data_IF_337736975252
#
_entry.id   IF_337736975252
#
_cell.length_a   1.000
_cell.length_b   1.000
_cell.length_c   1.000
_cell.angle_alpha   90.00
_cell.angle_beta   90.00
_cell.angle_gamma   90.00
#
_symmetry.space_group_name_H-M   'P 1'
#
loop_
_entity.id
_entity.type
_entity.pdbx_description
1 polymer ?
#
# COMPACT_ATOMS: atom_id res chain seq x y z
N UNK A 1 -90.89 -124.51 -42.65
CA UNK A 1 -91.27 -123.53 -41.06
C UNK A 1 -89.85 -123.12 -40.90
N UNK A 2 -88.43 -124.14 -41.06
CA UNK A 2 -87.25 -123.99 -40.43
C UNK A 2 -86.46 -122.65 -41.62
N UNK A 3 -86.67 -122.72 -42.76
CA UNK A 3 -86.08 -121.90 -43.53
C UNK A 3 -86.67 -120.15 -43.40
N UNK A 4 -87.86 -120.30 -42.65
CA UNK A 4 -88.41 -118.72 -42.18
C UNK A 4 -87.93 -117.98 -41.28
N UNK A 5 -87.79 -119.17 -40.38
CA UNK A 5 -86.98 -118.73 -38.93
C UNK A 5 -85.34 -118.41 -39.37
N UNK A 6 -84.75 -119.12 -40.04
CA UNK A 6 -83.56 -118.79 -40.21
C UNK A 6 -83.14 -117.16 -40.84
N UNK A 7 -84.50 -116.93 -41.71
CA UNK A 7 -84.65 -115.56 -43.02
C UNK A 7 -84.57 -114.58 -41.35
N UNK A 8 -85.90 -114.83 -40.40
CA UNK A 8 -86.02 -113.76 -39.66
C UNK A 8 -84.79 -113.86 -38.76
N UNK A 9 -84.29 -114.47 -38.17
CA UNK A 9 -82.81 -114.71 -37.56
C UNK A 9 -81.64 -113.68 -38.71
N UNK A 10 -81.44 -114.25 -39.74
CA UNK A 10 -80.52 -112.89 -40.75
C UNK A 10 -81.10 -112.08 -40.86
N UNK A 11 -82.08 -111.56 -40.72
CA UNK A 11 -82.75 -109.63 -40.68
C UNK A 11 -82.72 -108.93 -39.06
N UNK A 12 -82.54 -109.90 -38.36
CA UNK A 12 -82.68 -109.63 -37.02
C UNK A 12 -80.76 -109.23 -36.66
N UNK A 13 -79.72 -109.88 -37.16
CA UNK A 13 -78.33 -110.02 -37.10
C UNK A 13 -77.91 -108.93 -37.99
N UNK A 14 -78.42 -108.52 -39.38
CA UNK A 14 -78.48 -107.57 -40.19
C UNK A 14 -78.42 -106.22 -39.21
N UNK A 15 -79.80 -105.84 -38.91
CA UNK A 15 -80.49 -105.08 -38.03
C UNK A 15 -79.57 -104.70 -36.75
N UNK A 16 -78.93 -105.77 -36.33
CA UNK A 16 -78.29 -105.74 -35.13
C UNK A 16 -76.56 -105.18 -35.57
N UNK A 17 -76.07 -105.53 -36.47
CA UNK A 17 -75.01 -105.01 -37.57
C UNK A 17 -74.88 -103.96 -37.49
N UNK A 18 -75.90 -103.35 -38.33
CA UNK A 18 -76.64 -101.60 -39.15
C UNK A 18 -76.16 -101.01 -37.73
N UNK A 19 -76.67 -101.16 -36.63
CA UNK A 19 -77.26 -100.60 -35.18
C UNK A 19 -75.45 -100.32 -34.89
N UNK A 20 -75.03 -101.40 -34.57
CA UNK A 20 -73.98 -101.68 -34.03
C UNK A 20 -72.45 -100.38 -35.10
N UNK A 21 -72.55 -100.51 -36.33
CA UNK A 21 -72.42 -100.14 -37.30
C UNK A 21 -72.13 -98.09 -37.29
N UNK A 22 -73.60 -97.83 -36.90
CA UNK A 22 -73.63 -96.50 -36.65
C UNK A 22 -73.21 -96.13 -35.07
N UNK A 23 -73.42 -96.77 -34.47
CA UNK A 23 -72.86 -97.08 -33.13
C UNK A 23 -71.38 -96.74 -33.02
N UNK A 24 -70.84 -97.28 -33.70
CA UNK A 24 -69.26 -97.17 -33.99
C UNK A 24 -69.10 -96.04 -34.58
N UNK A 25 -69.87 -95.72 -36.08
CA UNK A 25 -69.38 -94.61 -37.29
C UNK A 25 -69.84 -93.05 -35.83
N UNK A 26 -70.86 -93.10 -34.54
CA UNK A 26 -70.65 -92.05 -34.55
C UNK A 26 -69.39 -91.89 -32.89
N UNK A 27 -69.30 -93.40 -32.40
CA UNK A 27 -68.16 -93.28 -30.98
C UNK A 27 -66.39 -92.76 -32.05
N UNK A 28 -66.67 -92.90 -33.67
CA UNK A 28 -65.28 -92.65 -34.75
C UNK A 28 -65.33 -91.20 -34.72
N UNK A 29 -66.24 -90.51 -35.05
CA UNK A 29 -66.31 -89.32 -35.17
C UNK A 29 -66.08 -88.61 -33.87
N UNK A 30 -66.53 -88.83 -32.71
CA UNK A 30 -66.32 -88.20 -31.49
C UNK A 30 -64.99 -88.55 -31.54
N UNK A 31 -64.21 -89.11 -31.44
CA UNK A 31 -62.95 -89.50 -31.12
C UNK A 31 -62.02 -88.57 -32.04
N UNK A 32 -62.46 -88.42 -33.22
CA UNK A 32 -61.60 -87.80 -34.09
C UNK A 32 -61.78 -86.38 -33.67
N UNK A 33 -63.15 -85.86 -33.07
CA UNK A 33 -63.41 -84.62 -32.91
C UNK A 33 -62.84 -84.06 -31.47
N UNK A 34 -62.68 -85.57 -30.28
CA UNK A 34 -61.58 -84.97 -29.19
C UNK A 34 -60.43 -84.84 -29.75
N UNK A 35 -60.10 -85.66 -31.07
CA UNK A 35 -58.61 -85.53 -31.25
C UNK A 35 -58.24 -84.47 -31.71
N UNK A 36 -59.22 -83.74 -32.43
CA UNK A 36 -58.45 -82.21 -32.67
C UNK A 36 -58.60 -81.28 -31.94
N UNK A 37 -59.57 -81.38 -30.57
CA UNK A 37 -59.57 -80.68 -29.70
C UNK A 37 -58.10 -80.38 -28.47
N UNK A 38 -57.96 -81.81 -28.37
CA UNK A 38 -56.45 -82.14 -27.94
C UNK A 38 -55.15 -81.67 -28.69
N UNK A 39 -55.02 -81.68 -29.94
CA UNK A 39 -54.24 -81.31 -30.54
C UNK A 39 -54.04 -79.40 -30.39
N UNK A 40 -55.69 -79.00 -30.29
CA UNK A 40 -55.57 -77.49 -30.23
C UNK A 40 -55.34 -77.08 -28.73
N UNK A 41 -55.84 -77.45 -27.57
CA UNK A 41 -55.33 -77.15 -26.79
C UNK A 41 -53.76 -77.65 -26.26
N UNK A 42 -53.30 -78.56 -27.12
CA UNK A 42 -51.74 -79.09 -26.71
C UNK A 42 -50.90 -77.70 -27.25
N UNK A 43 -51.47 -77.42 -28.38
CA UNK A 43 -50.80 -75.64 -28.89
C UNK A 43 -51.19 -74.86 -27.87
N UNK A 44 -52.25 -74.51 -27.36
CA UNK A 44 -52.79 -73.44 -26.86
C UNK A 44 -51.75 -73.44 -25.32
N UNK A 45 -51.30 -74.42 -24.69
CA UNK A 45 -50.45 -75.25 -23.72
C UNK A 45 -49.17 -74.38 -24.30
N UNK A 46 -48.66 -74.61 -25.70
CA UNK A 46 -47.27 -74.47 -26.04
C UNK A 46 -47.09 -73.28 -25.89
N UNK A 47 -48.12 -72.04 -26.59
CA UNK A 47 -47.77 -71.27 -26.49
C UNK A 47 -48.14 -70.30 -25.40
N UNK A 48 -48.89 -70.99 -24.46
CA UNK A 48 -48.97 -70.16 -23.25
C UNK A 48 -47.33 -69.98 -22.15
N UNK A 49 -46.76 -71.89 -22.29
CA UNK A 49 -45.70 -71.86 -21.39
C UNK A 49 -44.59 -70.84 -22.28
N UNK A 50 -44.52 -70.67 -23.65
CA UNK A 50 -43.67 -69.51 -24.14
C UNK A 50 -44.01 -68.19 -23.83
N UNK A 51 -45.24 -67.53 -23.60
CA UNK A 51 -45.22 -66.19 -22.96
C UNK A 51 -44.94 -66.06 -21.52
N UNK A 52 -44.95 -67.35 -21.04
CA UNK A 52 -44.76 -67.27 -19.15
C UNK A 52 -43.27 -67.49 -19.40
N UNK A 53 -42.31 -68.18 -19.68
CA UNK A 53 -41.29 -67.91 -20.21
C UNK A 53 -40.47 -66.75 -20.47
N UNK A 54 -41.13 -66.18 -21.68
CA UNK A 54 -40.56 -64.82 -22.19
C UNK A 54 -40.97 -63.62 -21.17
N UNK A 55 -42.39 -63.77 -20.04
CA UNK A 55 -42.46 -62.87 -19.21
C UNK A 55 -41.37 -62.93 -17.95
N UNK A 56 -41.62 -64.32 -17.30
CA UNK A 56 -40.52 -64.71 -16.51
C UNK A 56 -39.22 -63.91 -16.78
N UNK A 57 -38.57 -64.00 -18.15
CA UNK A 57 -37.31 -63.03 -18.60
C UNK A 57 -37.65 -61.82 -18.56
N UNK A 58 -38.34 -61.03 -19.04
CA UNK A 58 -38.83 -59.82 -18.87
C UNK A 58 -38.74 -59.30 -17.72
N UNK A 59 -39.01 -59.77 -16.49
CA UNK A 59 -39.11 -59.73 -14.87
C UNK A 59 -37.74 -59.83 -14.68
N UNK A 60 -36.98 -60.54 -14.42
CA UNK A 60 -35.58 -60.77 -14.02
C UNK A 60 -34.54 -59.94 -14.52
N UNK A 61 -34.96 -59.51 -15.64
CA UNK A 61 -34.07 -58.14 -16.77
C UNK A 61 -34.46 -56.71 -15.83
N UNK A 62 -35.90 -56.91 -15.49
CA UNK A 62 -36.58 -55.68 -14.85
C UNK A 62 -35.89 -55.41 -13.72
N UNK A 63 -35.71 -56.61 -12.72
CA UNK A 63 -34.96 -56.70 -11.18
C UNK A 63 -33.71 -56.42 -11.37
N UNK A 64 -32.84 -57.00 -12.46
CA UNK A 64 -31.70 -56.40 -12.58
C UNK A 64 -31.27 -55.16 -13.21
N UNK A 65 -32.47 -54.54 -13.58
CA UNK A 65 -31.93 -53.17 -14.03
C UNK A 65 -32.84 -52.51 -12.60
N UNK A 66 -33.34 -52.73 -11.77
CA UNK A 66 -34.10 -51.92 -10.34
C UNK A 66 -33.09 -52.01 -9.56
N UNK A 67 -32.25 -53.38 -9.08
CA UNK A 67 -30.85 -53.45 -8.62
C UNK A 67 -30.02 -52.68 -8.95
N UNK A 68 -29.44 -52.36 -10.11
CA UNK A 68 -28.76 -51.19 -11.13
C UNK A 68 -28.90 -49.59 -9.95
N UNK A 69 -30.06 -49.56 -10.57
CA UNK A 69 -30.34 -48.38 -10.35
C UNK A 69 -30.30 -47.83 -9.14
N UNK A 70 -31.08 -48.90 -7.92
CA UNK A 70 -30.59 -48.70 -6.75
C UNK A 70 -28.87 -48.43 -6.31
N UNK A 71 -28.34 -49.11 -6.78
CA UNK A 71 -26.87 -48.82 -6.96
C UNK A 71 -26.26 -47.55 -6.75
N UNK A 72 -26.75 -46.98 -8.33
CA UNK A 72 -26.56 -45.93 -9.31
C UNK A 72 -26.97 -44.67 -8.22
N UNK A 73 -28.09 -44.82 -8.03
CA UNK A 73 -28.76 -43.61 -6.33
C UNK A 73 -27.72 -43.94 -5.42
N UNK A 74 -27.77 -45.09 -5.01
CA UNK A 74 -26.43 -44.85 -3.59
C UNK A 74 -25.24 -44.48 -3.77
N UNK A 75 -24.70 -44.41 -5.00
CA UNK A 75 -23.29 -43.56 -5.37
C UNK A 75 -23.46 -42.44 -5.22
N UNK A 76 -24.88 -41.92 -6.17
CA UNK A 76 -24.91 -40.28 -6.17
C UNK A 76 -25.12 -39.80 -5.33
N UNK A 77 -26.27 -40.44 -3.91
CA UNK A 77 -26.37 -39.83 -2.65
C UNK A 77 -24.77 -39.83 -1.80
N UNK A 78 -23.95 -40.93 -2.19
CA UNK A 78 -22.82 -40.55 -1.18
C UNK A 78 -22.12 -39.34 -2.04
N UNK A 79 -21.68 -39.13 -3.21
CA UNK A 79 -20.94 -38.22 -3.98
C UNK A 79 -22.14 -36.52 -3.67
N UNK A 80 -23.51 -36.66 -3.30
CA UNK A 80 -23.77 -35.49 -2.95
C UNK A 80 -23.89 -34.83 -1.61
N UNK A 81 -23.09 -36.20 -0.18
CA UNK A 81 -23.01 -35.88 0.44
C UNK A 81 -21.37 -35.27 0.66
N UNK A 82 -20.56 -35.80 0.16
CA UNK A 82 -19.08 -35.33 -0.07
C UNK A 82 -19.15 -33.80 -0.82
N UNK A 83 -20.20 -33.57 -1.53
CA UNK A 83 -19.95 -32.11 -2.67
C UNK A 83 -20.41 -31.18 -1.41
N UNK A 84 -21.73 -31.65 -0.98
CA UNK A 84 -22.01 -30.69 0.64
C UNK A 84 -20.85 -30.49 1.19
N UNK A 85 -20.62 -31.34 1.84
CA UNK A 85 -19.39 -31.31 2.84
C UNK A 85 -18.33 -30.07 1.94
N UNK A 86 -17.41 -30.43 1.16
CA UNK A 86 -16.85 -29.94 -0.07
C UNK A 86 -17.62 -28.18 0.11
N UNK A 87 -18.64 -28.14 -0.12
CA UNK A 87 -18.99 -26.64 -0.20
C UNK A 87 -19.20 -25.83 1.11
N UNK A 88 -19.16 -26.45 1.91
CA UNK A 88 -19.42 -26.34 3.03
C UNK A 88 -17.75 -25.90 3.84
N UNK A 89 -16.93 -26.41 3.48
CA UNK A 89 -15.17 -26.00 3.92
C UNK A 89 -14.66 -24.70 3.20
N UNK A 90 -15.42 -25.15 1.52
CA UNK A 90 -15.13 -23.80 0.65
C UNK A 90 -16.17 -22.20 1.58
N UNK A 91 -16.99 -22.57 1.85
CA UNK A 91 -17.61 -21.39 2.36
C UNK A 91 -17.20 -20.96 3.62
N UNK A 92 -16.63 -21.84 4.42
CA UNK A 92 -16.07 -21.51 5.49
C UNK A 92 -14.74 -20.75 5.19
N UNK A 93 -14.17 -21.37 4.80
CA UNK A 93 -12.23 -20.61 4.22
C UNK A 93 -12.79 -19.29 3.38
N UNK A 94 -13.35 -18.87 2.45
CA UNK A 94 -13.93 -17.82 1.51
C UNK A 94 -14.64 -16.53 3.11
N UNK A 95 -15.08 -17.21 3.88
CA UNK A 95 -15.92 -15.94 5.22
C UNK A 95 -14.51 -15.66 6.21
N UNK A 96 -13.43 -16.88 6.03
CA UNK A 96 -12.06 -16.50 7.23
C UNK A 96 -11.32 -15.65 5.94
N UNK A 97 -11.30 -15.91 5.29
CA UNK A 97 -10.15 -15.21 4.38
C UNK A 97 -11.15 -13.84 3.65
N UNK A 98 -12.09 -13.20 3.90
CA UNK A 98 -12.68 -12.06 3.69
C UNK A 98 -12.58 -11.59 4.98
N UNK A 99 -12.84 -12.36 6.05
CA UNK A 99 -12.66 -11.61 7.86
C UNK A 99 -10.89 -10.81 7.60
N UNK A 100 -9.69 -12.03 7.73
CA UNK A 100 -8.58 -12.08 7.01
C UNK A 100 -7.98 -10.77 6.29
N UNK A 101 -8.95 -10.04 5.64
CA UNK A 101 -8.50 -8.87 4.60
C UNK A 101 -8.97 -7.99 5.11
N UNK A 102 -10.14 -7.89 5.70
CA UNK A 102 -10.58 -6.96 6.51
C UNK A 102 -9.98 -6.57 7.48
N UNK A 103 -8.95 -7.27 8.27
CA UNK A 103 -8.49 -7.00 9.41
C UNK A 103 -6.75 -6.19 8.62
N UNK A 104 -6.56 -6.95 7.80
CA UNK A 104 -5.46 -6.60 7.06
C UNK A 104 -5.35 -5.08 6.70
N UNK A 105 -6.68 -4.88 5.86
CA UNK A 105 -7.03 -3.53 5.47
C UNK A 105 -7.33 -1.92 6.33
N UNK A 106 -7.62 -2.95 8.01
CA UNK A 106 -8.10 -1.89 9.51
C UNK A 106 -6.46 -1.78 9.51
N UNK A 107 -5.89 -2.76 9.88
CA UNK A 107 -3.92 -2.92 9.84
C UNK A 107 -2.89 -1.86 9.05
N UNK A 108 -3.26 -1.75 7.67
CA UNK A 108 -2.53 -0.84 6.58
C UNK A 108 -3.09 0.38 6.77
N UNK A 109 -4.57 0.42 7.14
CA UNK A 109 -5.00 2.32 7.63
C UNK A 109 -4.55 2.34 8.86
N UNK A 110 -4.59 1.55 9.35
CA UNK A 110 -3.73 2.32 11.03
C UNK A 110 -2.24 2.63 10.12
N UNK A 111 -1.39 1.57 10.03
CA UNK A 111 -0.03 1.89 9.76
C UNK A 111 -0.17 3.31 8.38
N UNK A 112 -0.62 3.83 7.82
CA UNK A 112 -0.92 4.85 7.27
C UNK A 112 -1.10 6.12 7.77
N UNK A 113 -1.87 5.89 8.82
CA UNK A 113 -2.22 6.78 9.78
C UNK A 113 -0.94 7.27 10.62
N UNK A 114 -0.41 5.97 11.33
CA UNK A 114 0.64 6.04 12.09
C UNK A 114 1.35 6.67 11.08
N UNK A 115 1.96 6.38 9.91
CA UNK A 115 3.38 7.65 9.21
C UNK A 115 2.97 8.94 8.54
N UNK A 116 1.61 9.18 8.55
CA UNK A 116 1.20 10.36 8.27
C UNK A 116 1.58 11.20 9.39
N UNK A 117 1.01 11.13 10.64
CA UNK A 117 1.52 11.39 11.80
C UNK A 117 3.15 11.41 12.56
N UNK A 118 3.96 10.67 11.85
CA UNK A 118 5.03 11.03 12.40
C UNK A 118 5.64 12.14 11.31
N UNK A 119 5.22 11.61 9.88
CA UNK A 119 5.57 12.74 8.82
C UNK A 119 5.45 13.97 9.56
N UNK A 120 4.02 14.53 9.59
CA UNK A 120 3.90 15.38 10.85
C UNK A 120 4.18 16.35 11.62
N UNK A 121 5.08 15.01 12.38
CA UNK A 121 5.65 15.35 13.82
C UNK A 121 7.62 15.62 13.42
N UNK A 122 7.89 15.06 12.50
CA UNK A 122 8.94 15.23 11.82
C UNK A 122 8.91 16.75 10.86
N UNK A 123 8.28 17.31 10.34
CA UNK A 123 7.76 18.43 9.94
C UNK A 123 7.45 19.60 10.73
N UNK A 124 7.25 19.36 12.26
CA UNK A 124 7.10 20.23 13.09
C UNK A 124 8.21 20.13 14.11
N UNK A 125 9.16 18.99 14.42
CA UNK A 125 10.71 18.91 14.35
C UNK A 125 11.06 20.08 13.80
N UNK A 126 11.73 19.78 12.67
CA UNK A 126 12.28 20.77 11.30
C UNK A 126 12.26 21.61 11.62
N UNK A 127 11.09 22.39 11.78
CA UNK A 127 10.45 23.99 11.76
C UNK A 127 11.16 24.06 13.56
N UNK A 128 11.01 23.52 14.49
CA UNK A 128 11.58 23.94 15.60
C UNK A 128 12.78 24.28 15.70
N UNK A 129 13.98 23.29 14.57
CA UNK A 129 15.11 23.54 14.49
C UNK A 129 15.74 24.86 13.84
N UNK A 130 14.70 25.04 12.97
CA UNK A 130 14.90 26.27 12.42
C UNK A 130 15.03 27.30 13.17
N UNK A 131 13.60 27.78 13.50
CA UNK A 131 13.92 28.35 15.06
C UNK A 131 15.25 28.48 15.39
N UNK A 132 15.13 27.66 15.99
CA UNK A 132 16.07 27.74 17.08
C UNK A 132 17.77 28.20 16.43
N UNK A 133 17.72 27.63 15.46
CA UNK A 133 19.38 27.79 14.75
C UNK A 133 19.23 29.67 14.00
N UNK A 134 18.16 30.35 13.90
CA UNK A 134 18.25 31.87 13.79
C UNK A 134 18.48 32.48 15.24
N UNK A 135 17.47 32.08 15.95
CA UNK A 135 17.78 32.56 17.41
C UNK A 135 19.34 32.16 17.90
N UNK A 136 19.55 31.10 17.67
CA UNK A 136 21.09 30.88 18.22
C UNK A 136 21.99 31.39 17.61
N UNK A 137 22.12 31.75 16.27
CA UNK A 137 22.85 32.64 15.04
C UNK A 137 22.69 34.38 15.29
N UNK A 138 21.51 34.78 16.03
CA UNK A 138 21.33 35.98 16.47
C UNK A 138 21.81 36.09 18.00
N UNK A 139 21.75 35.14 18.74
CA UNK A 139 22.27 35.18 20.29
C UNK A 139 23.53 35.30 20.05
N UNK A 140 24.16 34.53 19.19
CA UNK A 140 25.67 34.40 18.88
C UNK A 140 26.63 36.01 18.47
N UNK A 141 25.56 36.60 17.57
CA UNK A 141 26.17 38.04 17.15
C UNK A 141 26.19 38.42 18.57
N UNK A 142 25.25 38.60 19.24
CA UNK A 142 24.91 39.56 20.48
C UNK A 142 26.03 39.59 21.50
N UNK A 143 26.09 37.88 21.73
CA UNK A 143 27.41 37.45 22.75
C UNK A 143 28.34 37.65 22.34
N UNK A 144 29.15 37.96 21.40
CA UNK A 144 30.42 38.37 20.10
C UNK A 144 30.53 40.14 20.81
N UNK A 145 29.47 40.71 20.34
CA UNK A 145 29.35 42.07 20.40
C UNK A 145 29.69 42.50 22.32
N UNK A 146 29.61 41.51 23.09
CA UNK A 146 29.64 41.93 24.53
C UNK A 146 30.79 41.03 25.14
N UNK A 147 31.44 40.18 24.60
CA UNK A 147 32.48 39.07 25.18
C UNK A 147 33.90 40.06 24.49
N UNK A 148 34.27 40.81 23.51
CA UNK A 148 35.32 41.49 22.74
C UNK A 148 35.54 42.32 24.21
N UNK A 149 36.95 42.46 24.28
CA UNK A 149 37.71 43.18 25.29
C UNK A 149 37.42 44.66 25.27
N UNK A 150 37.38 45.68 26.13
CA UNK A 150 37.41 46.97 26.29
C UNK A 150 38.46 47.21 24.92
N UNK A 151 37.87 48.40 24.37
CA UNK A 151 38.90 49.21 23.81
C UNK A 151 39.99 49.96 24.24
N UNK A 152 41.26 49.43 23.91
CA UNK A 152 42.53 49.68 24.81
C UNK A 152 43.27 50.60 23.72
N UNK A 153 44.48 51.39 24.01
CA UNK A 153 45.34 52.00 23.52
C UNK A 153 46.83 50.66 24.00
N UNK A 154 46.45 50.14 24.88
CA UNK A 154 47.48 49.10 25.49
C UNK A 154 47.88 48.28 24.25
N UNK A 155 49.44 48.13 23.99
CA UNK A 155 50.78 47.37 22.82
C UNK A 155 50.09 47.85 21.25
N UNK A 156 49.01 49.28 21.06
CA UNK A 156 48.96 49.75 19.87
C UNK A 156 49.28 50.95 19.83
N UNK A 157 49.16 50.92 18.33
CA UNK A 157 49.98 52.29 17.37
C UNK A 157 49.12 53.54 17.71
N UNK A 158 49.29 54.45 19.30
CA UNK A 158 48.53 55.53 19.14
C UNK A 158 48.30 56.57 17.83
N UNK A 159 47.14 56.88 17.43
CA UNK A 159 47.24 58.25 16.52
C UNK A 159 46.34 58.94 17.18
N UNK A 160 46.46 60.61 17.61
CA UNK A 160 45.69 61.43 17.86
C UNK A 160 45.29 62.38 16.21
N UNK A 161 44.26 62.90 16.39
CA UNK A 161 43.24 63.39 14.93
C UNK A 161 43.00 64.47 15.52
N UNK A 162 42.91 65.72 15.49
CA UNK A 162 42.18 66.72 15.82
C UNK A 162 41.05 67.06 14.58
N UNK A 163 40.31 67.54 14.81
CA UNK A 163 39.51 67.79 13.48
C UNK A 163 38.40 68.96 14.11
N UNK A 164 38.45 70.36 13.39
CA UNK A 164 37.29 71.41 13.73
C UNK A 164 37.42 72.22 11.88
N UNK A 165 36.25 72.85 12.24
CA UNK A 165 36.04 74.19 11.05
C UNK A 165 36.04 75.56 11.83
N UNK A 166 36.85 76.09 11.10
CA UNK A 166 37.35 77.53 11.14
C UNK A 166 37.22 78.45 9.98
N UNK A 167 36.42 79.53 9.66
CA UNK A 167 36.50 80.51 8.74
C UNK A 167 35.64 79.46 8.02
N UNK A 168 34.09 78.57 7.95
CA UNK A 168 33.56 77.70 7.41
C UNK A 168 34.63 76.71 6.67
N UNK A 169 36.48 76.33 6.71
CA UNK A 169 37.09 75.53 6.36
C UNK A 169 37.58 74.67 7.19
N UNK A 170 37.41 73.06 6.71
CA UNK A 170 37.61 71.89 7.67
C UNK A 170 39.60 72.22 7.94
N UNK A 171 39.99 71.95 8.89
CA UNK A 171 41.13 71.84 9.19
C UNK A 171 41.25 70.29 10.27
N UNK A 172 42.75 69.84 9.65
CA UNK A 172 42.60 68.62 10.16
C UNK A 172 44.53 68.93 10.83
N UNK A 173 44.43 67.92 12.26
CA UNK A 173 45.94 68.07 13.01
C UNK A 173 46.09 66.27 13.11
N UNK A 174 47.15 66.20 13.08
CA UNK A 174 47.28 64.64 13.57
C UNK A 174 48.47 64.69 14.22
N UNK A 175 48.90 63.55 15.30
CA UNK A 175 50.11 63.37 15.72
C UNK A 175 50.40 61.39 16.15
N UNK A 176 51.63 61.49 15.83
CA UNK A 176 52.05 59.95 16.23
C UNK A 176 52.38 59.66 17.65
N UNK A 177 51.72 58.96 18.65
CA UNK A 177 51.80 58.52 19.74
C UNK A 177 51.28 59.87 20.82
N UNK A 178 52.00 60.72 21.87
CA UNK A 178 51.45 61.10 23.10
C UNK A 178 52.27 62.30 23.32
N UNK A 179 53.75 62.16 22.62
CA UNK A 179 54.94 63.08 22.19
C UNK A 179 54.89 63.51 21.74
N UNK A 180 54.60 63.18 20.49
CA UNK A 180 54.80 64.34 19.08
C UNK A 180 53.99 65.32 19.05
N UNK A 181 54.50 66.32 18.38
CA UNK A 181 54.10 68.10 18.06
C UNK A 181 52.73 67.32 17.12
N UNK A 182 51.57 68.09 17.35
CA UNK A 182 50.66 67.98 16.23
C UNK A 182 50.64 68.40 15.18
N UNK A 183 50.60 68.15 13.92
CA UNK A 183 51.08 68.62 12.15
C UNK A 183 49.54 68.69 11.75
N UNK A 184 49.50 70.23 11.15
CA UNK A 184 48.29 69.97 10.16
C UNK A 184 48.52 69.55 9.03
N UNK A 185 47.73 68.59 8.32
CA UNK A 185 47.60 67.75 7.59
C UNK A 185 46.52 67.62 6.72
N UNK A 186 46.02 67.51 5.12
CA UNK A 186 45.17 67.46 4.39
C UNK A 186 44.46 65.88 4.92
N UNK A 187 42.75 66.03 4.40
CA UNK A 187 42.26 64.38 4.31
C UNK A 187 43.14 63.64 3.73
N UNK A 188 43.16 63.82 2.50
CA UNK A 188 43.57 62.70 1.77
C UNK A 188 45.14 62.45 2.21
N UNK A 189 46.06 63.40 2.46
CA UNK A 189 47.44 62.80 2.84
C UNK A 189 47.05 62.66 4.22
N UNK A 190 46.03 62.56 5.06
CA UNK A 190 46.00 61.49 6.57
C UNK A 190 45.60 60.48 6.31
N UNK A 191 44.80 60.25 5.42
CA UNK A 191 44.35 58.77 4.83
C UNK A 191 45.87 57.57 4.14
N UNK A 192 46.62 58.50 3.57
CA UNK A 192 47.89 57.91 3.26
C UNK A 192 48.73 57.48 4.24
N UNK A 193 48.52 58.36 5.38
CA UNK A 193 49.62 58.16 6.37
C UNK A 193 49.24 56.99 7.22
N UNK A 194 47.94 56.89 7.36
CA UNK A 194 47.13 56.24 7.97
C UNK A 194 47.47 54.94 6.95
N UNK A 195 46.37 54.70 6.52
CA UNK A 195 46.70 53.67 5.38
C UNK A 195 48.54 53.18 5.60
N UNK A 196 49.35 53.69 5.02
CA UNK A 196 51.00 53.25 5.26
C UNK A 196 51.34 52.70 6.79
N UNK A 197 50.77 53.84 8.00
CA UNK A 197 50.97 52.98 9.14
C UNK A 197 50.25 52.01 9.50
N UNK A 198 48.97 51.53 9.06
CA UNK A 198 48.11 50.77 9.27
C UNK A 198 48.57 49.35 8.55
N UNK A 199 49.93 49.52 7.35
CA UNK A 199 50.80 48.36 6.92
C UNK A 199 51.76 48.41 7.57
N UNK A 200 52.62 49.03 8.41
CA UNK A 200 53.55 48.30 8.86
C UNK A 200 53.40 48.68 9.93
N UNK A 201 52.47 48.42 11.00
CA UNK A 201 52.52 48.43 12.28
C UNK A 201 51.24 47.03 12.53
N UNK A 202 51.96 45.67 12.28
CA UNK A 202 51.38 44.42 12.80
C UNK A 202 50.23 44.27 13.91
N UNK A 203 50.45 45.45 14.82
CA UNK A 203 49.52 45.22 15.93
C UNK A 203 48.51 46.29 15.76
N UNK A 204 48.57 47.03 14.82
CA UNK A 204 47.07 47.22 14.85
C UNK A 204 47.42 49.01 15.21
N UNK A 205 45.98 50.04 14.60
CA UNK A 205 46.56 51.54 15.10
C UNK A 205 45.33 51.28 16.27
N UNK A 206 45.75 52.32 16.81
CA UNK A 206 44.72 53.10 17.85
C UNK A 206 43.98 54.24 17.80
N UNK A 207 42.73 54.37 17.15
CA UNK A 207 42.90 56.15 16.28
C UNK A 207 42.12 56.21 17.16
N UNK A 208 42.78 57.80 18.13
CA UNK A 208 41.94 58.59 18.83
C UNK A 208 41.37 59.93 18.26
N UNK A 209 39.86 60.34 18.06
CA UNK A 209 39.65 61.52 17.30
C UNK A 209 38.95 62.34 18.18
N UNK A 210 39.59 63.68 18.48
CA UNK A 210 39.38 64.68 19.13
C UNK A 210 38.68 65.99 18.83
N UNK A 211 37.96 66.60 19.41
CA UNK A 211 37.38 67.50 18.52
C UNK A 211 37.53 68.52 20.05
N UNK A 212 38.47 69.63 19.46
CA UNK A 212 38.63 70.88 20.39
C UNK A 212 37.48 71.70 20.77
N UNK A 213 37.29 72.47 22.29
CA UNK A 213 36.48 73.28 22.34
C UNK A 213 35.99 74.39 21.31
N UNK A 214 34.94 74.48 21.06
CA UNK A 214 34.16 75.36 19.66
C UNK A 214 34.74 74.70 18.44
N UNK A 215 34.80 73.66 18.23
CA UNK A 215 34.72 73.10 16.81
C UNK A 215 34.49 73.26 15.75
N UNK A 216 33.29 73.81 15.71
CA UNK A 216 32.50 74.33 14.58
C UNK A 216 31.67 73.15 13.76
N UNK A 217 31.66 72.02 14.47
CA UNK A 217 31.25 70.84 13.87
C UNK A 217 29.86 70.65 14.39
N UNK A 218 29.25 70.16 13.67
CA UNK A 218 27.81 69.39 13.89
C UNK A 218 28.22 68.50 14.47
N UNK A 219 26.80 67.54 14.96
CA UNK A 219 26.89 66.37 15.53
C UNK A 219 27.06 65.49 14.45
N UNK A 220 26.51 65.63 13.24
CA UNK A 220 26.82 64.23 11.79
C UNK A 220 28.07 64.50 11.65
N UNK A 221 28.55 65.98 11.55
CA UNK A 221 29.77 65.94 10.78
C UNK A 221 30.99 65.39 11.49
N UNK A 222 31.07 65.38 12.66
CA UNK A 222 32.13 64.88 13.76
C UNK A 222 31.50 63.29 13.88
N UNK A 223 30.36 62.73 13.69
CA UNK A 223 30.15 61.24 14.31
C UNK A 223 30.69 60.87 12.63
N UNK A 224 30.70 60.93 11.41
CA UNK A 224 30.74 60.77 10.06
C UNK A 224 32.39 60.63 10.03
N UNK A 225 33.10 61.96 10.31
CA UNK A 225 34.29 61.81 10.34
C UNK A 225 35.50 60.06 11.54
N UNK A 226 34.23 60.54 12.70
CA UNK A 226 35.06 59.47 13.28
C UNK A 226 34.83 58.42 13.11
N UNK A 227 33.70 57.93 12.44
CA UNK A 227 32.92 56.37 11.93
C UNK A 227 33.71 55.75 10.89
N UNK A 228 34.31 57.44 10.05
CA UNK A 228 35.00 56.64 8.67
C UNK A 228 36.51 56.15 8.75
N UNK A 229 36.85 57.10 10.05
CA UNK A 229 38.09 56.76 10.49
C UNK A 229 38.77 56.09 11.59
N UNK A 230 37.09 55.43 12.38
CA UNK A 230 37.51 54.20 13.39
C UNK A 230 37.12 52.51 12.17
N UNK A 231 36.39 52.84 11.45
CA UNK A 231 35.77 51.40 10.46
C UNK A 231 36.95 51.55 9.13
N UNK A 232 38.18 52.12 9.06
CA UNK A 232 39.09 51.78 8.22
C UNK A 232 39.98 51.69 8.71
N UNK A 233 40.59 52.68 10.22
CA UNK A 233 42.05 52.44 10.75
C UNK A 233 42.27 51.78 11.57
N UNK A 234 40.91 51.79 12.81
CA UNK A 234 41.26 51.48 14.22
C UNK A 234 41.16 50.26 14.21
N UNK A 235 42.02 49.39 15.08
CA UNK A 235 42.14 47.55 15.04
C UNK A 235 41.00 47.41 15.53
N UNK A 236 40.17 48.33 16.74
CA UNK A 236 39.07 47.69 17.16
C UNK A 236 37.86 47.46 16.36
N UNK A 237 37.41 48.65 15.77
CA UNK A 237 36.48 48.19 14.85
C UNK A 237 36.81 47.72 13.23
N UNK A 238 38.14 47.77 12.87
CA UNK A 238 38.27 47.01 11.50
C UNK A 238 38.20 45.55 11.95
N UNK A 239 38.33 44.48 12.63
CA UNK A 239 37.90 43.13 13.50
C UNK A 239 36.61 42.95 13.60
N UNK A 240 35.68 44.18 13.48
CA UNK A 240 34.74 44.30 12.48
C UNK A 240 33.63 44.01 11.53
N UNK A 241 34.48 44.50 10.45
CA UNK A 241 34.52 44.48 8.71
C UNK A 241 34.49 43.15 8.34
N UNK A 242 36.24 42.98 8.74
CA UNK A 242 36.93 41.36 8.71
C UNK A 242 35.69 40.03 9.09
N UNK A 243 35.13 39.79 10.31
CA UNK A 243 34.43 38.62 11.28
C UNK A 243 33.03 38.69 10.57
N UNK A 244 32.59 40.20 9.53
CA UNK A 244 31.19 40.09 9.10
C UNK A 244 30.94 39.41 7.79
N UNK A 245 32.00 39.72 6.94
CA UNK A 245 32.54 39.24 5.42
C UNK A 245 32.88 38.07 5.78
N UNK A 246 33.63 37.31 6.54
CA UNK A 246 33.40 35.91 7.04
C UNK A 246 32.29 35.00 7.30
N UNK A 247 31.56 35.70 8.16
CA UNK A 247 30.54 34.71 8.22
C UNK A 247 29.39 35.07 7.09
N UNK A 248 29.20 35.97 6.41
CA UNK A 248 28.44 35.74 5.14
C UNK A 248 28.96 35.08 3.86
N UNK A 249 29.96 34.74 4.16
CA UNK A 249 30.89 33.78 3.17
C UNK A 249 30.61 32.10 3.15
N UNK A 250 30.52 31.89 4.43
CA UNK A 250 29.94 30.59 4.95
C UNK A 250 28.35 29.85 4.98
N UNK A 251 27.37 30.84 4.20
CA UNK A 251 25.84 30.69 3.71
C UNK A 251 26.06 30.35 2.53
#
# INVERSE_FOLDING_TARGET
LEIMRLQDKGLRSESLIAEQLRAITGLTNERDDLAQQAAQLTLLRERLEADVAQRQQALNDALQQLDQRQLDISTAQRTIATLEQSLAQARERISESQDNNARLQETIAEQRANLDAQSERSQEVERRYLVLADDFDALKVKYDKLVRPARSSAGRHLIEVRYWKEDGNYKITWREGNEAPYQAISRNQLDKVLTRLAAEHEDGLYVKVIFPENSGLSYNEAWEFTSHMHSKYDYYFKAEAEDTDASSSER
#
